data_IF_338453985896
#
_entry.id   IF_338453985896
#
_cell.length_a   1.000
_cell.length_b   1.000
_cell.length_c   1.000
_cell.angle_alpha   90.00
_cell.angle_beta   90.00
_cell.angle_gamma   90.00
#
_symmetry.space_group_name_H-M   'P 1'
#
loop_
_entity.id
_entity.type
_entity.pdbx_description
1 polymer ?
#
# COMPACT_ATOMS: atom_id res chain seq x y z
N UNK A 1 -51.21 -19.85 -1.42
CA UNK A 1 -51.28 -19.45 0.11
C UNK A 1 -50.53 -18.63 0.87
N UNK A 2 -50.26 -17.36 0.72
CA UNK A 2 -51.16 -16.39 1.81
C UNK A 2 -50.65 -15.81 3.28
N UNK A 3 -50.13 -15.04 3.25
CA UNK A 3 -49.66 -14.37 4.53
C UNK A 3 -48.77 -14.88 5.68
N UNK A 4 -47.86 -15.19 5.57
CA UNK A 4 -46.78 -16.00 6.87
C UNK A 4 -46.75 -15.04 7.88
N UNK A 5 -47.79 -15.17 8.74
CA UNK A 5 -48.42 -14.41 9.71
C UNK A 5 -48.56 -15.77 10.14
N UNK A 6 -47.39 -15.87 11.69
CA UNK A 6 -47.52 -16.81 12.32
C UNK A 6 -47.46 -16.51 13.81
N UNK A 7 -48.40 -16.71 14.67
CA UNK A 7 -48.48 -16.59 16.05
C UNK A 7 -47.38 -17.50 16.67
N UNK A 8 -46.52 -16.81 17.49
CA UNK A 8 -45.77 -17.38 18.95
C UNK A 8 -46.81 -17.23 19.58
N UNK A 9 -46.65 -18.78 20.10
CA UNK A 9 -47.50 -19.11 21.75
C UNK A 9 -46.72 -19.35 22.27
N UNK A 10 -46.77 -19.32 23.78
CA UNK A 10 -46.25 -19.56 25.00
C UNK A 10 -47.27 -20.43 25.92
N UNK A 11 -46.54 -21.57 26.11
CA UNK A 11 -48.00 -22.48 27.21
C UNK A 11 -47.09 -23.08 28.13
N UNK A 12 -47.16 -22.95 29.42
CA UNK A 12 -46.14 -23.23 30.39
C UNK A 12 -44.64 -23.19 29.80
N UNK A 13 -44.39 -22.18 30.01
CA UNK A 13 -43.16 -21.76 29.60
C UNK A 13 -42.43 -22.25 28.43
N UNK A 14 -42.93 -23.18 27.10
CA UNK A 14 -42.64 -23.94 26.15
C UNK A 14 -42.98 -22.94 25.28
N UNK A 15 -42.02 -22.64 23.89
CA UNK A 15 -42.63 -21.77 22.64
C UNK A 15 -42.89 -22.82 21.49
N UNK A 16 -44.27 -22.49 20.68
CA UNK A 16 -44.58 -22.98 19.72
C UNK A 16 -44.95 -22.22 18.58
N UNK A 17 -45.14 -22.53 17.32
CA UNK A 17 -45.22 -21.48 16.04
C UNK A 17 -46.54 -21.91 15.53
N UNK A 18 -47.70 -21.52 15.68
CA UNK A 18 -48.92 -21.61 14.56
C UNK A 18 -49.53 -20.78 13.46
N UNK A 19 -49.87 -21.04 12.57
CA UNK A 19 -50.51 -20.69 11.25
C UNK A 19 -51.49 -19.42 11.68
N UNK A 20 -51.81 -18.76 11.22
CA UNK A 20 -53.14 -17.76 11.36
C UNK A 20 -54.41 -18.88 11.49
N UNK A 21 -54.32 -19.75 10.77
CA UNK A 21 -55.56 -20.73 10.92
C UNK A 21 -55.93 -21.77 12.07
N UNK A 22 -54.70 -21.55 12.79
CA UNK A 22 -54.71 -22.25 14.23
C UNK A 22 -53.94 -23.61 13.95
N UNK A 23 -53.55 -24.03 12.65
CA UNK A 23 -52.96 -25.33 12.38
C UNK A 23 -51.19 -24.83 13.33
N UNK A 24 -51.23 -26.20 13.65
CA UNK A 24 -49.70 -26.03 14.13
C UNK A 24 -49.00 -26.28 12.97
N UNK A 25 -47.67 -24.91 13.38
CA UNK A 25 -46.52 -25.38 12.49
C UNK A 25 -45.43 -25.64 13.05
N UNK A 26 -45.01 -25.15 14.22
CA UNK A 26 -43.80 -25.78 15.15
C UNK A 26 -44.52 -26.04 16.60
N UNK A 27 -44.54 -27.72 16.97
CA UNK A 27 -45.32 -28.22 18.35
C UNK A 27 -44.56 -26.57 19.04
N UNK A 28 -45.29 -27.33 20.79
CA UNK A 28 -45.21 -26.25 21.45
C UNK A 28 -43.89 -26.77 22.64
N UNK A 29 -42.77 -27.40 22.65
CA UNK A 29 -42.31 -27.77 23.36
C UNK A 29 -40.63 -27.74 23.47
N UNK A 30 -40.64 -26.15 22.75
CA UNK A 30 -39.02 -25.83 22.80
C UNK A 30 -38.85 -24.85 24.04
N UNK A 31 -38.11 -24.61 24.44
CA UNK A 31 -37.53 -23.79 25.96
C UNK A 31 -37.07 -22.40 24.96
N UNK A 32 -37.15 -22.39 23.86
CA UNK A 32 -37.10 -20.82 22.83
C UNK A 32 -37.38 -20.97 21.32
N UNK A 33 -37.77 -20.28 20.83
CA UNK A 33 -37.92 -20.16 19.28
C UNK A 33 -37.55 -18.54 18.25
N UNK A 34 -36.48 -18.99 17.84
CA UNK A 34 -36.28 -17.32 17.68
C UNK A 34 -35.88 -17.71 16.20
N UNK A 35 -36.25 -16.60 15.09
CA UNK A 35 -35.94 -16.45 13.96
C UNK A 35 -34.16 -16.08 13.56
N UNK A 36 -33.77 -17.14 12.79
CA UNK A 36 -32.76 -16.39 12.29
C UNK A 36 -32.48 -15.83 11.16
N UNK A 37 -33.25 -15.54 10.16
CA UNK A 37 -33.47 -15.48 8.82
C UNK A 37 -34.58 -15.49 8.31
N UNK A 38 -35.07 -14.57 7.16
CA UNK A 38 -36.44 -15.04 6.37
C UNK A 38 -37.20 -16.50 6.62
N UNK A 39 -36.57 -17.45 6.04
CA UNK A 39 -37.49 -18.84 5.92
C UNK A 39 -36.71 -19.51 7.05
N UNK A 40 -36.27 -19.35 8.20
CA UNK A 40 -35.33 -20.18 8.98
C UNK A 40 -35.54 -19.69 10.38
N UNK A 41 -36.08 -20.81 11.17
CA UNK A 41 -35.94 -20.42 12.53
C UNK A 41 -35.36 -21.46 13.17
N UNK A 42 -34.51 -20.89 14.68
CA UNK A 42 -33.79 -21.94 15.82
C UNK A 42 -35.15 -22.49 16.36
N UNK A 43 -34.54 -23.51 17.13
CA UNK A 43 -35.42 -24.21 17.96
C UNK A 43 -34.91 -24.49 19.17
N UNK A 44 -34.99 -23.93 20.29
CA UNK A 44 -33.96 -24.20 21.81
C UNK A 44 -34.69 -26.00 22.36
N UNK A 45 -33.85 -26.41 22.79
CA UNK A 45 -35.08 -27.37 23.54
C UNK A 45 -33.35 -28.29 24.50
N UNK A 46 -33.59 -28.57 25.85
CA UNK A 46 -32.70 -28.63 26.75
C UNK A 46 -31.15 -28.02 26.71
N UNK A 47 -31.31 -26.83 26.34
CA UNK A 47 -30.43 -26.24 26.01
C UNK A 47 -28.86 -26.33 24.69
N UNK A 48 -30.09 -26.87 23.55
CA UNK A 48 -29.85 -27.44 22.41
C UNK A 48 -30.07 -26.81 21.12
N UNK A 49 -29.41 -26.20 20.25
CA UNK A 49 -30.03 -25.44 19.15
C UNK A 49 -30.33 -26.16 17.78
N UNK A 50 -31.64 -26.52 17.53
CA UNK A 50 -32.05 -27.07 16.36
C UNK A 50 -32.32 -26.10 15.17
N UNK A 51 -32.66 -26.61 14.03
CA UNK A 51 -33.14 -25.55 12.72
C UNK A 51 -34.01 -26.04 12.06
N UNK A 52 -35.02 -25.32 11.63
CA UNK A 52 -36.45 -25.62 10.96
C UNK A 52 -36.83 -24.69 10.06
N UNK A 53 -37.20 -24.41 8.88
CA UNK A 53 -38.32 -23.86 7.79
C UNK A 53 -39.29 -23.27 8.68
N UNK A 54 -39.64 -22.09 8.01
CA UNK A 54 -40.78 -21.27 8.28
C UNK A 54 -41.92 -21.89 8.73
N UNK A 55 -42.34 -22.97 7.74
CA UNK A 55 -43.39 -24.06 7.62
C UNK A 55 -43.43 -25.13 8.11
N UNK A 56 -42.45 -25.10 9.65
CA UNK A 56 -42.14 -26.05 10.76
C UNK A 56 -41.22 -27.48 10.42
N UNK A 57 -40.83 -27.47 8.70
CA UNK A 57 -40.07 -28.65 8.65
C UNK A 57 -38.47 -28.19 9.24
N UNK A 58 -38.14 -29.70 10.44
CA UNK A 58 -36.90 -29.48 10.70
C UNK A 58 -35.99 -30.19 9.87
N UNK A 59 -35.09 -29.38 9.68
CA UNK A 59 -34.06 -29.07 8.91
C UNK A 59 -32.77 -29.73 9.70
N UNK A 60 -32.37 -29.20 11.24
CA UNK A 60 -31.29 -29.60 12.27
C UNK A 60 -32.22 -29.91 13.50
N UNK A 61 -31.92 -31.46 13.92
CA UNK A 61 -31.74 -31.79 15.01
C UNK A 61 -31.65 -30.50 16.14
N UNK A 62 -32.18 -30.57 17.67
CA UNK A 62 -31.82 -29.67 18.66
C UNK A 62 -30.73 -30.77 19.56
N UNK A 63 -29.50 -30.87 18.43
CA UNK A 63 -28.14 -31.38 18.97
C UNK A 63 -27.15 -30.51 19.08
N UNK A 64 -27.30 -29.24 18.50
CA UNK A 64 -26.62 -28.34 18.27
C UNK A 64 -25.97 -27.42 20.03
N UNK A 65 -24.41 -26.96 19.63
CA UNK A 65 -24.68 -25.81 20.50
C UNK A 65 -24.71 -24.20 20.12
N UNK A 66 -25.13 -24.49 18.87
CA UNK A 66 -24.85 -22.83 18.32
C UNK A 66 -25.10 -23.12 16.53
N UNK A 67 -25.96 -22.77 15.99
CA UNK A 67 -26.06 -22.79 14.31
C UNK A 67 -26.10 -21.26 14.06
N UNK A 68 -25.09 -21.18 13.00
CA UNK A 68 -25.22 -19.61 12.50
C UNK A 68 -25.23 -19.99 10.53
N UNK A 69 -25.86 -19.11 10.51
CA UNK A 69 -26.34 -19.18 8.70
C UNK A 69 -24.88 -18.38 8.17
N UNK A 70 -24.83 -19.44 6.70
CA UNK A 70 -23.54 -18.56 5.90
C UNK A 70 -24.03 -18.09 4.57
N UNK A 71 -24.15 -17.21 3.63
CA UNK A 71 -25.09 -16.71 3.13
C UNK A 71 -23.93 -16.44 1.96
N UNK A 72 -24.55 -17.11 0.91
CA UNK A 72 -23.71 -16.69 -0.48
C UNK A 72 -24.39 -15.66 -0.88
N UNK A 73 -23.61 -15.46 -1.66
CA UNK A 73 -23.95 -13.86 -3.18
C UNK A 73 -24.75 -14.35 -3.81
N UNK A 74 -24.92 -15.65 -4.70
CA UNK A 74 -25.86 -15.60 -5.67
C UNK A 74 -27.60 -15.96 -5.33
N UNK A 75 -27.99 -15.37 -5.86
CA UNK A 75 -29.38 -15.60 -5.56
C UNK A 75 -29.70 -17.27 -6.06
N UNK A 76 -30.68 -17.84 -5.19
CA UNK A 76 -31.01 -19.47 -5.27
C UNK A 76 -29.99 -20.58 -5.49
N UNK A 77 -29.38 -20.34 -4.72
CA UNK A 77 -28.06 -21.05 -3.68
C UNK A 77 -28.51 -21.63 -2.81
N UNK A 78 -28.75 -22.58 -2.02
CA UNK A 78 -29.21 -23.11 -0.54
C UNK A 78 -27.93 -22.50 0.26
N UNK A 79 -28.45 -21.81 1.67
CA UNK A 79 -27.68 -21.65 2.49
C UNK A 79 -26.64 -22.53 2.89
N UNK A 80 -25.22 -22.27 3.52
CA UNK A 80 -24.52 -23.34 4.39
C UNK A 80 -24.63 -22.68 6.05
N UNK A 81 -24.78 -23.81 6.47
CA UNK A 81 -24.95 -23.47 8.04
C UNK A 81 -23.77 -23.80 8.40
N UNK A 82 -22.78 -23.03 9.87
CA UNK A 82 -22.18 -23.50 10.52
C UNK A 82 -22.63 -23.73 11.58
N UNK A 83 -22.28 -25.17 12.19
CA UNK A 83 -23.04 -26.15 12.96
C UNK A 83 -21.71 -26.20 14.04
N UNK A 84 -21.88 -25.75 15.73
CA UNK A 84 -21.13 -26.25 16.62
C UNK A 84 -22.08 -27.17 17.67
N UNK A 85 -21.11 -28.37 18.04
CA UNK A 85 -21.53 -29.39 18.81
C UNK A 85 -20.56 -29.29 19.97
N UNK A 86 -18.99 -29.77 19.44
CA UNK A 86 -17.98 -29.77 20.36
C UNK A 86 -17.01 -28.95 19.30
N UNK A 87 -16.86 -29.72 18.16
CA UNK A 87 -16.30 -28.56 17.38
C UNK A 87 -17.18 -28.27 16.43
N UNK A 88 -16.55 -27.26 15.41
CA UNK A 88 -17.93 -26.19 14.40
C UNK A 88 -17.37 -26.91 12.68
N UNK A 89 -18.46 -27.10 12.10
CA UNK A 89 -18.59 -27.85 10.81
C UNK A 89 -19.73 -26.80 10.09
N UNK A 90 -19.52 -27.21 8.50
CA UNK A 90 -20.34 -26.49 7.46
C UNK A 90 -21.06 -27.32 7.35
N UNK A 91 -22.16 -27.34 6.93
CA UNK A 91 -23.44 -28.10 6.72
C UNK A 91 -23.91 -27.68 5.59
N UNK A 92 -24.70 -28.06 4.66
CA UNK A 92 -26.12 -27.51 3.69
C UNK A 92 -27.11 -28.00 4.13
N UNK A 93 -28.31 -27.68 3.79
CA UNK A 93 -29.65 -27.55 3.88
C UNK A 93 -30.12 -28.64 4.53
N UNK A 94 -29.72 -29.89 4.35
CA UNK A 94 -29.76 -31.47 3.90
C UNK A 94 -28.88 -31.79 5.20
N UNK A 95 -28.29 -31.04 6.06
CA UNK A 95 -27.38 -31.29 7.14
C UNK A 95 -26.34 -32.54 6.44
N UNK A 96 -25.57 -32.65 5.15
CA UNK A 96 -24.84 -33.30 4.72
C UNK A 96 -23.33 -32.08 5.09
N UNK A 97 -22.59 -32.34 5.57
CA UNK A 97 -21.38 -31.82 5.72
C UNK A 97 -20.45 -31.61 4.61
N UNK A 98 -20.35 -30.22 4.37
CA UNK A 98 -20.02 -29.42 2.85
C UNK A 98 -18.27 -30.02 2.57
N UNK A 99 -17.75 -30.16 3.86
CA UNK A 99 -16.53 -30.95 4.18
C UNK A 99 -16.51 -31.83 5.24
N UNK A 100 -15.55 -33.29 5.37
CA UNK A 100 -15.65 -33.78 6.58
C UNK A 100 -14.60 -33.43 7.61
N UNK A 101 -13.52 -32.08 7.31
CA UNK A 101 -13.10 -31.51 8.50
C UNK A 101 -14.26 -30.89 9.60
N UNK A 102 -13.98 -30.90 10.79
CA UNK A 102 -14.19 -30.20 11.70
C UNK A 102 -13.14 -29.27 12.21
N UNK A 103 -13.43 -28.50 12.92
CA UNK A 103 -12.64 -26.92 13.02
C UNK A 103 -12.56 -26.56 14.60
N UNK A 104 -11.85 -26.09 14.88
CA UNK A 104 -11.60 -26.10 16.58
C UNK A 104 -12.28 -24.12 16.35
N UNK A 105 -12.00 -23.51 15.12
CA UNK A 105 -12.14 -21.87 15.71
C UNK A 105 -13.02 -21.47 14.24
N UNK A 106 -13.75 -20.51 13.98
CA UNK A 106 -14.11 -19.86 12.59
C UNK A 106 -14.06 -18.76 13.39
N UNK A 107 -13.52 -17.48 12.15
CA UNK A 107 -13.92 -16.27 12.20
C UNK A 107 -14.42 -15.31 10.93
N UNK A 108 -15.03 -14.60 10.77
CA UNK A 108 -15.76 -14.13 9.77
C UNK A 108 -14.88 -12.62 9.43
N UNK A 109 -14.70 -12.74 8.12
CA UNK A 109 -14.12 -11.74 7.55
C UNK A 109 -15.01 -10.99 6.34
N UNK A 110 -14.96 -9.80 5.95
CA UNK A 110 -16.01 -8.94 5.02
C UNK A 110 -16.36 -10.02 3.44
N UNK A 111 -15.18 -10.92 3.29
CA UNK A 111 -15.32 -11.57 1.96
C UNK A 111 -15.11 -12.97 2.37
N UNK A 112 -14.79 -13.24 3.53
CA UNK A 112 -14.39 -14.77 3.47
C UNK A 112 -14.15 -15.59 5.10
N UNK A 113 -14.44 -16.63 5.41
CA UNK A 113 -14.01 -16.90 6.31
C UNK A 113 -13.14 -17.85 6.50
N UNK A 114 -12.50 -17.83 8.00
CA UNK A 114 -10.77 -18.29 8.31
C UNK A 114 -11.53 -19.48 9.44
N UNK A 115 -10.91 -20.83 8.87
CA UNK A 115 -11.94 -21.75 9.66
C UNK A 115 -10.24 -22.96 9.87
N UNK A 116 -9.98 -22.71 11.50
CA UNK A 116 -9.06 -22.99 11.91
C UNK A 116 -8.75 -24.27 12.52
N UNK A 117 -8.13 -24.96 12.50
CA UNK A 117 -8.21 -26.75 13.33
C UNK A 117 -6.27 -26.94 13.85
N UNK A 118 -6.53 -27.76 14.68
CA UNK A 118 -5.02 -28.11 15.12
C UNK A 118 -3.80 -28.65 14.17
N UNK A 119 -4.63 -28.33 12.81
CA UNK A 119 -3.30 -28.85 12.07
C UNK A 119 -3.27 -27.81 10.73
N UNK A 120 -4.30 -27.48 10.30
CA UNK A 120 -4.71 -26.27 9.33
C UNK A 120 -5.18 -25.11 9.02
N UNK A 121 -4.86 -24.34 8.62
CA UNK A 121 -6.19 -23.08 8.34
C UNK A 121 -6.20 -22.83 6.88
N UNK A 122 -8.11 -23.63 7.19
CA UNK A 122 -8.58 -23.19 5.40
C UNK A 122 -9.26 -21.94 5.43
N UNK A 123 -9.88 -21.54 4.32
CA UNK A 123 -10.38 -20.10 4.15
C UNK A 123 -11.79 -20.26 3.24
N UNK A 124 -12.95 -20.21 3.42
CA UNK A 124 -14.14 -20.62 2.45
C UNK A 124 -14.29 -18.87 2.23
N UNK A 125 -14.60 -18.71 0.97
CA UNK A 125 -14.86 -17.42 0.37
C UNK A 125 -16.86 -17.17 0.27
N UNK A 126 -16.34 -16.11 0.26
CA UNK A 126 -18.80 -15.97 0.12
C UNK A 126 -19.09 -16.53 -1.36
N UNK A 127 -18.21 -16.55 -2.43
CA UNK A 127 -18.74 -17.45 -3.56
C UNK A 127 -18.76 -18.97 -3.16
N UNK A 128 -18.41 -18.97 -2.12
CA UNK A 128 -18.68 -21.21 -2.01
C UNK A 128 -17.05 -21.36 -2.04
N UNK A 129 -16.05 -21.11 -2.18
CA UNK A 129 -15.07 -21.36 -2.64
C UNK A 129 -14.03 -21.96 -1.43
N UNK A 130 -13.64 -22.74 -1.55
CA UNK A 130 -12.90 -23.12 -0.15
C UNK A 130 -11.42 -23.50 -0.43
N UNK A 131 -10.27 -22.54 -0.09
CA UNK A 131 -9.10 -22.94 -0.26
C UNK A 131 -8.50 -23.46 1.11
N UNK A 132 -7.61 -24.50 0.53
CA UNK A 132 -7.06 -25.34 2.39
C UNK A 132 -5.71 -25.34 2.39
N UNK A 133 -5.29 -25.40 3.57
CA UNK A 133 -3.86 -25.25 3.84
C UNK A 133 -3.54 -23.78 3.67
N UNK A 134 -4.04 -22.46 3.84
CA UNK A 134 -3.80 -21.41 3.41
C UNK A 134 -4.10 -20.68 4.68
N UNK A 135 -2.89 -19.57 4.50
CA UNK A 135 -3.17 -18.19 5.60
C UNK A 135 -3.45 -16.74 4.93
N UNK A 136 -4.01 -16.21 5.11
CA UNK A 136 -4.45 -15.05 5.03
C UNK A 136 -4.38 -14.26 5.68
N UNK A 137 -3.34 -13.10 6.57
CA UNK A 137 -3.53 -12.73 7.33
C UNK A 137 -4.41 -11.78 7.35
N UNK A 138 -5.38 -11.54 8.72
CA UNK A 138 -6.47 -10.94 9.05
C UNK A 138 -6.30 -9.34 9.38
N UNK A 139 -5.18 -8.85 9.15
CA UNK A 139 -4.78 -7.53 9.48
C UNK A 139 -4.79 -7.08 7.94
N UNK A 140 -4.19 -7.79 6.82
CA UNK A 140 -4.08 -7.32 5.81
C UNK A 140 -4.98 -6.89 5.09
N UNK A 141 -4.41 -5.41 4.62
CA UNK A 141 -5.53 -4.88 3.60
C UNK A 141 -5.49 -5.09 2.36
N UNK A 142 -6.53 -5.45 1.70
CA UNK A 142 -6.53 -6.03 0.59
C UNK A 142 -5.78 -4.91 -0.68
N UNK A 143 -5.59 -4.71 -1.26
CA UNK A 143 -5.54 -4.14 -2.70
C UNK A 143 -6.69 -4.36 -3.84
N UNK A 144 -7.24 -3.15 -4.27
CA UNK A 144 -7.96 -3.11 -5.40
C UNK A 144 -7.75 -3.46 -6.52
N UNK A 145 -8.65 -3.80 -7.65
CA UNK A 145 -8.07 -3.68 -8.99
C UNK A 145 -9.35 -3.75 -9.51
N UNK A 146 -9.74 -3.23 -10.62
CA UNK A 146 -10.40 -3.25 -11.72
C UNK A 146 -10.33 -4.70 -12.94
N UNK A 147 -11.29 -4.93 -12.59
CA UNK A 147 -11.63 -6.17 -14.11
C UNK A 147 -12.61 -6.28 -14.20
N UNK A 148 -12.93 -6.36 -15.84
CA UNK A 148 -14.43 -6.07 -16.84
C UNK A 148 -15.62 -5.30 -16.25
N UNK A 149 -14.78 -3.99 -15.35
CA UNK A 149 -15.51 -2.71 -15.07
C UNK A 149 -16.13 -3.28 -13.51
N UNK A 150 -15.36 -3.95 -12.94
CA UNK A 150 -15.87 -3.96 -11.28
C UNK A 150 -14.62 -3.90 -10.83
N UNK A 151 -14.44 -3.48 -9.41
CA UNK A 151 -13.58 -3.69 -8.45
C UNK A 151 -13.33 -4.82 -8.04
N UNK A 152 -12.24 -4.85 -7.51
CA UNK A 152 -12.31 -6.35 -6.74
C UNK A 152 -11.05 -6.58 -6.20
N UNK A 153 -10.97 -7.34 -4.97
CA UNK A 153 -10.44 -7.24 -3.87
C UNK A 153 -9.36 -8.45 -4.26
N UNK A 154 -7.93 -8.11 -3.48
CA UNK A 154 -7.05 -8.90 -3.88
C UNK A 154 -6.19 -9.12 -2.66
N UNK A 155 -5.80 -10.45 -2.25
CA UNK A 155 -5.09 -10.53 -0.40
C UNK A 155 -3.36 -11.63 -1.17
N UNK A 156 -2.66 -10.89 -0.19
CA UNK A 156 -1.63 -12.37 -0.35
C UNK A 156 -1.89 -12.77 0.41
N UNK A 157 -1.50 -14.41 -0.14
CA UNK A 157 -1.79 -15.56 0.88
C UNK A 157 -0.42 -16.60 1.25
N UNK A 158 -1.27 -16.89 2.42
CA UNK A 158 0.95 -18.51 2.21
C UNK A 158 0.10 -19.38 2.00
N UNK A 159 0.97 -20.15 1.97
CA UNK A 159 0.53 -21.62 1.32
C UNK A 159 1.69 -22.61 1.60
N UNK A 160 1.68 -23.08 3.10
CA UNK A 160 3.20 -23.58 3.35
C UNK A 160 4.04 -22.73 3.89
N UNK A 161 5.46 -22.39 3.14
CA UNK A 161 6.43 -21.29 3.08
C UNK A 161 6.25 -20.17 2.24
N UNK A 162 5.60 -20.27 1.02
CA UNK A 162 5.44 -19.69 0.15
C UNK A 162 4.04 -18.50 -0.22
N UNK A 163 4.18 -17.50 -0.92
CA UNK A 163 3.05 -16.26 -0.75
C UNK A 163 2.75 -15.88 -2.37
N UNK A 164 1.50 -16.10 -2.70
CA UNK A 164 0.85 -15.78 -3.68
C UNK A 164 -0.71 -15.01 -3.51
N UNK A 165 -1.11 -14.59 -4.68
CA UNK A 165 -1.89 -13.94 -4.84
C UNK A 165 -3.64 -14.15 -5.12
N UNK A 166 -4.57 -14.20 -4.19
CA UNK A 166 -5.74 -14.85 -4.21
C UNK A 166 -6.87 -13.61 -4.47
N UNK A 167 -7.72 -13.49 -4.68
CA UNK A 167 -8.90 -13.05 -5.34
C UNK A 167 -10.08 -12.96 -4.43
N UNK A 168 -10.89 -12.26 -4.14
CA UNK A 168 -12.35 -11.83 -3.06
C UNK A 168 -13.42 -13.48 -3.30
N UNK A 169 -12.81 -14.12 -4.90
CA UNK A 169 -13.58 -15.20 -4.88
C UNK A 169 -13.12 -16.78 -4.90
N UNK A 170 -12.07 -16.09 -3.92
CA UNK A 170 -11.00 -17.46 -4.04
C UNK A 170 -10.45 -17.78 -5.03
N UNK A 171 -10.25 -17.55 -6.12
CA UNK A 171 -9.11 -17.97 -7.07
C UNK A 171 -7.77 -17.60 -7.16
N UNK A 172 -7.24 -18.24 -6.47
CA UNK A 172 -5.15 -18.08 -7.18
C UNK A 172 -5.35 -17.18 -8.44
N UNK A 173 -4.68 -16.25 -8.38
CA UNK A 173 -4.08 -15.40 -9.47
C UNK A 173 -2.74 -15.30 -9.65
N UNK A 174 -2.28 -15.53 -8.67
CA UNK A 174 -0.46 -15.77 -8.23
C UNK A 174 -0.12 -17.10 -7.42
N UNK A 175 -0.15 -18.17 -8.01
CA UNK A 175 0.06 -19.31 -6.89
C UNK A 175 1.36 -19.07 -5.50
N UNK A 176 1.05 -19.54 -4.76
CA UNK A 176 2.15 -19.54 -3.62
C UNK A 176 3.19 -20.21 -3.95
N UNK A 177 4.68 -19.31 -4.82
CA UNK A 177 5.87 -19.53 -5.14
C UNK A 177 6.81 -18.79 -4.63
N UNK A 178 6.19 -17.50 -4.13
CA UNK A 178 7.21 -16.44 -3.32
C UNK A 178 7.69 -16.60 -1.93
N UNK A 179 8.96 -16.13 -1.68
CA UNK A 179 9.48 -16.45 -0.53
C UNK A 179 8.90 -15.45 0.42
N UNK A 180 8.57 -13.99 0.42
CA UNK A 180 8.28 -12.97 0.83
C UNK A 180 7.06 -12.50 0.26
N UNK A 181 5.82 -12.19 0.74
CA UNK A 181 4.69 -11.79 0.45
C UNK A 181 4.80 -10.76 -0.67
N UNK A 182 4.00 -10.05 -1.40
CA UNK A 182 4.12 -9.56 -2.75
C UNK A 182 3.92 -8.55 -2.58
N UNK A 183 4.69 -7.28 -2.71
CA UNK A 183 4.65 -5.62 -2.17
C UNK A 183 4.31 -4.72 -3.68
N UNK A 184 3.20 -4.09 -3.94
CA UNK A 184 2.77 -3.29 -4.79
C UNK A 184 4.06 -2.16 -5.10
N UNK A 185 4.31 -2.28 -6.36
CA UNK A 185 5.38 -1.05 -6.55
C UNK A 185 4.56 0.13 -7.19
N UNK A 186 3.53 0.59 -7.59
CA UNK A 186 2.86 1.70 -7.77
C UNK A 186 1.65 1.42 -8.75
N UNK A 187 0.66 0.81 -7.11
CA UNK A 187 -0.68 1.27 -7.50
C UNK A 187 -1.35 2.54 -6.57
N UNK A 188 -1.85 3.74 -7.70
CA UNK A 188 -1.94 4.81 -7.80
C UNK A 188 -3.77 4.90 -7.38
N UNK A 189 -4.25 3.81 -8.01
CA UNK A 189 -5.92 3.42 -8.43
C UNK A 189 -6.11 2.21 -8.78
N UNK A 190 -7.51 1.88 -8.52
CA UNK A 190 -7.46 0.45 -9.32
C UNK A 190 -7.60 0.48 -10.68
N UNK A 191 -7.27 1.46 -11.55
CA UNK A 191 -7.23 1.10 -12.82
C UNK A 191 -5.71 1.36 -13.82
N UNK A 192 -4.68 1.08 -12.10
CA UNK A 192 -3.43 1.55 -12.38
C UNK A 192 -2.57 -0.32 -12.63
N UNK A 193 -1.91 -0.22 -13.73
CA UNK A 193 -1.09 -1.65 -13.75
C UNK A 193 -0.79 -1.99 -12.75
N UNK A 194 -1.04 -3.37 -12.49
CA UNK A 194 -0.38 -3.90 -10.97
C UNK A 194 0.97 -4.89 -11.14
N UNK A 195 2.44 -4.24 -10.71
CA UNK A 195 3.45 -4.26 -10.71
C UNK A 195 3.37 -4.77 -9.18
N UNK A 196 4.47 -6.16 -8.70
CA UNK A 196 4.09 -6.85 -7.91
C UNK A 196 5.80 -6.68 -7.69
N UNK A 197 6.41 -6.61 -6.03
CA UNK A 197 8.12 -6.73 -6.54
C UNK A 197 7.91 -8.44 -5.47
N UNK A 198 8.30 -9.36 -5.95
CA UNK A 198 8.48 -10.49 -5.50
C UNK A 198 9.92 -11.41 -5.23
N UNK A 199 9.95 -12.02 -4.33
CA UNK A 199 10.95 -12.47 -3.76
C UNK A 199 11.58 -13.97 -4.35
N UNK A 200 12.43 -13.97 -5.10
CA UNK A 200 13.02 -15.48 -5.48
C UNK A 200 14.22 -15.15 -4.52
N UNK A 201 15.20 -16.78 -3.91
CA UNK A 201 16.27 -17.01 -3.71
C UNK A 201 16.67 -16.38 -2.78
N UNK A 202 16.43 -15.22 -1.96
CA UNK A 202 16.76 -13.75 -1.38
C UNK A 202 16.84 -12.54 -2.45
N UNK A 203 17.00 -12.51 -3.85
CA UNK A 203 16.49 -11.76 -4.80
C UNK A 203 15.43 -11.07 -5.09
N UNK A 204 15.40 -10.19 -5.63
CA UNK A 204 13.79 -9.38 -5.82
C UNK A 204 13.90 -9.05 -7.37
N UNK A 205 12.38 -9.26 -8.15
CA UNK A 205 11.79 -8.79 -9.04
C UNK A 205 11.22 -7.99 -9.09
N UNK A 206 10.39 -7.48 -10.48
CA UNK A 206 8.94 -7.11 -10.70
C UNK A 206 8.21 -8.43 -11.14
N UNK A 207 6.99 -8.35 -10.96
CA UNK A 207 6.47 -9.37 -12.02
C UNK A 207 5.06 -8.48 -12.59
N UNK A 208 4.43 -8.95 -13.26
CA UNK A 208 3.22 -8.01 -12.97
C UNK A 208 2.09 -9.23 -12.57
N UNK A 209 0.63 -9.12 -12.98
CA UNK A 209 -0.72 -9.71 -12.43
C UNK A 209 -1.18 -10.74 -13.17
N UNK A 210 -0.21 -11.06 -14.40
CA UNK A 210 -0.23 -12.29 -15.11
C UNK A 210 0.74 -13.83 -14.53
N UNK A 211 1.80 -12.58 -13.45
CA UNK A 211 2.86 -13.65 -13.28
C UNK A 211 4.02 -13.29 -13.82
N UNK A 212 4.28 -12.84 -14.80
CA UNK A 212 5.35 -12.44 -15.96
C UNK A 212 6.17 -11.51 -15.46
N UNK A 213 7.38 -12.09 -15.37
CA UNK A 213 8.67 -11.45 -15.23
C UNK A 213 9.15 -10.18 -15.70
N UNK A 214 8.49 -9.29 -15.28
CA UNK A 214 9.08 -7.63 -15.95
C UNK A 214 10.48 -7.65 -15.87
N UNK A 215 11.13 -7.45 -14.31
CA UNK A 215 12.34 -7.33 -14.04
C UNK A 215 12.86 -8.79 -13.34
N UNK A 216 13.95 -9.36 -13.83
CA UNK A 216 14.42 -10.51 -13.09
C UNK A 216 14.65 -10.34 -11.55
N UNK A 217 15.10 -11.77 -11.07
CA UNK A 217 15.13 -11.78 -10.08
C UNK A 217 16.77 -11.82 -9.25
N UNK A 218 17.03 -10.89 -9.60
CA UNK A 218 18.74 -10.55 -9.71
C UNK A 218 19.17 -9.48 -8.49
N UNK A 219 18.04 -8.57 -7.72
CA UNK A 219 18.88 -7.62 -7.14
C UNK A 219 18.27 -7.80 -5.58
N UNK A 220 19.00 -7.19 -5.11
CA UNK A 220 18.97 -7.04 -3.73
C UNK A 220 18.34 -6.36 -2.62
N UNK A 221 17.36 -5.14 -3.81
CA UNK A 221 16.50 -4.39 -3.05
C UNK A 221 15.71 -3.58 -4.15
N UNK A 222 14.54 -3.02 -4.38
CA UNK A 222 13.71 -2.52 -4.97
C UNK A 222 13.04 -1.20 -3.90
N UNK A 223 13.41 -0.07 -4.35
CA UNK A 223 12.80 1.08 -3.51
C UNK A 223 12.47 2.10 -4.59
N UNK A 224 11.42 2.60 -4.22
CA UNK A 224 10.56 4.12 -4.88
C UNK A 224 11.29 5.15 -4.84
N UNK A 225 11.36 5.88 -5.76
CA UNK A 225 11.92 7.13 -5.92
C UNK A 225 10.42 8.26 -6.04
N UNK A 226 10.85 9.77 -5.50
CA UNK A 226 10.06 10.43 -5.38
C UNK A 226 8.89 10.84 -6.91
N UNK A 227 9.64 10.05 -7.98
CA UNK A 227 9.10 10.46 -9.12
C UNK A 227 8.28 9.36 -9.11
N UNK A 228 8.12 8.09 -8.88
CA UNK A 228 6.92 7.19 -8.82
C UNK A 228 7.04 6.14 -10.17
N UNK A 229 7.20 6.31 -11.04
CA UNK A 229 7.13 5.69 -12.22
C UNK A 229 8.77 5.33 -12.84
N UNK A 230 9.79 6.01 -11.78
CA UNK A 230 11.42 5.57 -11.56
C UNK A 230 11.04 4.88 -10.06
N UNK A 231 12.58 3.88 -10.73
CA UNK A 231 12.41 2.98 -9.17
C UNK A 231 13.93 2.96 -9.11
N UNK A 232 14.32 2.51 -7.98
CA UNK A 232 15.82 2.43 -7.69
C UNK A 232 15.90 0.83 -7.56
N UNK A 233 17.41 0.17 -8.50
CA UNK A 233 17.49 -1.40 -8.31
C UNK A 233 18.72 -1.63 -7.52
N UNK A 234 19.31 -2.45 -6.32
CA UNK A 234 20.39 -1.84 -5.77
C UNK A 234 20.82 -3.66 -6.45
N UNK A 235 22.12 -3.80 -7.12
CA UNK A 235 23.35 -5.11 -7.03
C UNK A 235 24.24 -5.19 -6.07
N UNK A 236 24.82 -5.53 -6.58
CA UNK A 236 26.13 -6.10 -6.12
C UNK A 236 27.07 -4.67 -5.72
N UNK A 237 27.35 -4.47 -7.04
CA UNK A 237 27.95 -3.33 -7.35
C UNK A 237 27.46 -1.24 -7.48
N UNK A 238 26.25 -2.07 -6.46
CA UNK A 238 25.89 -0.49 -6.35
C UNK A 238 24.29 -0.22 -7.20
N UNK A 239 23.48 1.00 -7.05
CA UNK A 239 22.29 0.67 -7.53
C UNK A 239 22.30 1.38 -8.80
N UNK A 240 21.06 1.20 -9.39
CA UNK A 240 20.34 1.13 -11.14
C UNK A 240 19.38 2.32 -10.65
N UNK A 241 18.57 2.75 -11.77
CA UNK A 241 17.33 3.19 -12.01
C UNK A 241 16.51 2.24 -13.11
N UNK A 242 15.29 2.31 -13.04
CA UNK A 242 14.56 1.60 -13.83
C UNK A 242 13.26 1.98 -14.02
N UNK A 243 13.07 2.49 -14.95
CA UNK A 243 11.66 2.54 -15.61
C UNK A 243 10.52 1.71 -16.29
N UNK A 244 9.80 1.70 -15.17
CA UNK A 244 8.49 1.34 -15.06
C UNK A 244 7.27 1.31 -16.50
N UNK A 245 7.32 2.50 -16.92
CA UNK A 245 6.91 2.80 -18.19
C UNK A 245 7.76 1.93 -19.42
N UNK A 246 9.24 1.98 -19.64
CA UNK A 246 9.81 1.16 -20.83
C UNK A 246 10.07 0.12 -20.36
N UNK A 247 10.08 -0.64 -19.13
CA UNK A 247 10.50 -1.94 -18.36
C UNK A 247 11.76 -1.67 -19.24
N UNK A 248 12.58 -1.04 -18.59
CA UNK A 248 14.38 -1.06 -18.53
C UNK A 248 15.00 -0.13 -17.71
N UNK A 249 16.26 -1.40 -17.36
CA UNK A 249 17.08 -0.31 -16.67
C UNK A 249 17.63 1.51 -17.62
N UNK A 250 18.05 2.33 -17.18
CA UNK A 250 18.22 3.63 -17.82
C UNK A 250 19.16 4.20 -17.23
N UNK A 251 20.27 3.52 -16.34
CA UNK A 251 21.37 4.16 -16.12
C UNK A 251 22.59 2.86 -16.46
N UNK A 252 23.31 3.20 -17.19
CA UNK A 252 24.54 2.15 -17.99
C UNK A 252 25.90 2.10 -16.94
N UNK A 253 25.42 2.79 -15.75
CA UNK A 253 26.13 2.83 -14.60
C UNK A 253 25.52 2.79 -13.05
N UNK A 254 26.61 2.02 -12.35
CA UNK A 254 26.50 1.60 -10.56
C UNK A 254 26.42 3.34 -10.29
N UNK A 255 25.71 4.03 -9.12
CA UNK A 255 25.90 4.54 -8.13
C UNK A 255 25.46 4.47 -6.64
N UNK A 256 26.30 5.17 -5.73
CA UNK A 256 26.14 4.70 -4.46
C UNK A 256 24.75 5.23 -3.50
N UNK A 257 24.36 6.09 -3.77
CA UNK A 257 23.20 7.12 -3.40
C UNK A 257 22.89 7.68 -4.04
N UNK A 258 21.26 8.34 -4.30
CA UNK A 258 20.93 8.97 -4.35
C UNK A 258 19.74 9.97 -3.64
N UNK A 259 19.76 10.99 -3.88
CA UNK A 259 18.55 12.48 -3.38
C UNK A 259 17.53 12.65 -4.78
N UNK A 260 16.50 13.33 -4.50
CA UNK A 260 15.59 13.93 -5.68
C UNK A 260 15.10 15.06 -5.37
N UNK A 261 14.88 16.09 -6.43
CA UNK A 261 14.01 17.05 -5.87
C UNK A 261 12.45 16.99 -6.93
N UNK A 262 11.77 17.80 -7.34
CA UNK A 262 10.28 17.98 -8.17
C UNK A 262 10.91 17.44 -9.72
N UNK A 263 12.08 17.70 -10.32
CA UNK A 263 12.76 17.65 -11.60
C UNK A 263 14.03 16.96 -12.21
N UNK A 264 14.72 16.08 -10.56
CA UNK A 264 15.84 15.66 -11.10
C UNK A 264 15.82 14.84 -10.05
N UNK A 265 16.72 13.63 -9.72
CA UNK A 265 17.38 12.56 -9.16
C UNK A 265 18.66 12.95 -9.42
N UNK A 266 19.45 13.39 -8.07
CA UNK A 266 20.85 13.83 -7.63
C UNK A 266 21.34 12.05 -7.66
N UNK A 267 22.23 11.82 -8.06
CA UNK A 267 23.10 10.39 -8.04
C UNK A 267 24.49 10.51 -7.24
N UNK A 268 24.72 9.85 -7.02
CA UNK A 268 26.38 10.47 -6.14
C UNK A 268 27.16 9.38 -6.47
N UNK A 269 28.42 9.13 -6.44
CA UNK A 269 29.79 8.32 -7.13
C UNK A 269 30.64 8.49 -6.30
N UNK A 270 31.45 7.42 -5.32
CA UNK A 270 32.21 8.12 -4.76
C UNK A 270 32.05 9.56 -3.92
N UNK A 271 33.15 10.57 -4.10
CA UNK A 271 32.70 12.08 -3.85
C UNK A 271 31.72 12.67 -4.62
N UNK A 272 31.37 12.33 -5.63
CA UNK A 272 31.26 13.30 -7.15
C UNK A 272 29.78 13.13 -7.24
N UNK A 273 28.80 14.05 -7.34
CA UNK A 273 27.39 14.27 -7.62
C UNK A 273 27.22 14.51 -8.79
N UNK A 274 26.12 14.02 -9.39
CA UNK A 274 25.38 14.46 -11.01
C UNK A 274 23.75 14.53 -11.13
N UNK A 275 23.07 15.01 -11.78
CA UNK A 275 21.78 15.50 -12.02
C UNK A 275 21.59 14.16 -13.15
N UNK A 276 20.23 13.59 -12.60
CA UNK A 276 19.65 12.78 -13.85
C UNK A 276 18.61 13.44 -13.90
N UNK A 277 18.21 13.18 -15.41
CA UNK A 277 17.07 13.91 -16.22
C UNK A 277 16.31 12.90 -16.17
N UNK A 278 15.24 12.57 -15.66
CA UNK A 278 14.30 10.87 -15.91
C UNK A 278 13.82 11.56 -17.21
N UNK A 279 12.86 13.14 -17.84
CA UNK A 279 12.36 12.93 -19.25
C UNK A 279 13.52 12.66 -20.44
N UNK A 280 14.39 12.57 -20.12
CA UNK A 280 15.81 12.25 -20.99
C UNK A 280 16.18 11.00 -21.07
N UNK A 281 16.51 10.46 -19.66
CA UNK A 281 16.89 9.20 -19.15
C UNK A 281 18.66 9.42 -19.47
N UNK A 282 18.95 10.95 -19.26
CA UNK A 282 20.61 10.86 -19.09
C UNK A 282 21.25 11.93 -17.48
N UNK A 283 22.15 11.51 -17.56
CA UNK A 283 23.34 12.36 -16.76
C UNK A 283 23.04 14.11 -17.19
N UNK A 284 22.64 15.09 -16.66
CA UNK A 284 23.14 16.15 -17.39
C UNK A 284 24.41 17.44 -16.90
N UNK A 285 25.19 16.59 -16.18
CA UNK A 285 26.60 17.13 -15.98
C UNK A 285 27.54 15.97 -15.48
N UNK A 286 28.74 16.13 -15.95
CA UNK A 286 29.82 15.05 -16.01
C UNK A 286 30.26 14.71 -13.99
N UNK A 287 31.20 13.77 -13.80
CA UNK A 287 31.31 13.28 -12.53
C UNK A 287 32.62 13.88 -11.95
N UNK A 288 32.23 15.37 -11.46
CA UNK A 288 33.09 16.00 -11.45
C UNK A 288 33.68 16.70 -10.44
N UNK A 289 31.56 17.03 -9.83
CA UNK A 289 31.73 18.13 -8.92
C UNK A 289 30.87 17.54 -7.69
N UNK A 290 31.38 17.77 -6.64
CA UNK A 290 31.47 17.12 -4.88
C UNK A 290 29.93 17.36 -4.37
N UNK A 291 29.32 18.67 -4.88
CA UNK A 291 28.01 19.23 -4.92
C UNK A 291 27.82 19.39 -6.02
N UNK A 292 26.03 18.90 -5.82
CA UNK A 292 25.45 19.67 -7.35
C UNK A 292 23.97 19.58 -6.74
N UNK A 293 22.83 20.82 -7.08
CA UNK A 293 21.37 21.20 -6.74
C UNK A 293 20.98 22.19 -7.55
N UNK A 294 20.09 22.06 -8.26
CA UNK A 294 19.27 22.90 -9.11
C UNK A 294 18.81 24.25 -8.28
N UNK A 295 19.05 25.52 -9.00
CA UNK A 295 18.75 26.82 -8.46
C UNK A 295 16.83 26.86 -9.07
N UNK A 296 16.10 27.10 -8.11
CA UNK A 296 15.22 27.20 -8.53
C UNK A 296 14.46 28.18 -9.85
N UNK A 297 13.47 27.55 -10.22
CA UNK A 297 12.89 28.43 -11.41
C UNK A 297 14.08 28.47 -12.69
N UNK A 298 15.05 27.54 -13.23
CA UNK A 298 16.28 27.33 -14.03
C UNK A 298 16.96 26.30 -14.50
N UNK A 299 17.25 26.07 -15.30
CA UNK A 299 17.93 24.85 -16.14
C UNK A 299 19.47 24.86 -15.22
N UNK A 300 19.73 25.87 -14.45
CA UNK A 300 21.36 26.04 -14.17
C UNK A 300 21.25 25.42 -12.93
N UNK A 301 22.48 24.68 -12.10
CA UNK A 301 22.83 24.12 -11.12
C UNK A 301 24.08 24.97 -10.54
N UNK A 302 23.90 25.18 -8.92
CA UNK A 302 24.85 25.62 -8.04
C UNK A 302 26.46 23.86 -7.94
N UNK A 303 27.24 24.10 -8.23
CA UNK A 303 27.97 23.45 -7.93
C UNK A 303 29.24 23.32 -7.50
N UNK A 304 30.22 22.44 -6.75
CA UNK A 304 31.72 22.49 -5.99
C UNK A 304 32.39 21.95 -6.84
N UNK A 305 33.51 22.47 -6.97
CA UNK A 305 34.66 21.74 -7.64
C UNK A 305 35.75 21.87 -7.08
N UNK A 306 36.87 21.97 -6.43
CA UNK A 306 37.98 21.81 -5.64
C UNK A 306 37.71 22.87 -4.16
N UNK A 307 36.17 22.22 -3.89
CA UNK A 307 36.15 22.87 -2.43
C UNK A 307 35.26 24.45 -2.61
N UNK A 308 35.65 25.05 -3.53
CA UNK A 308 34.65 26.66 -4.80
C UNK A 308 33.39 25.81 -5.11
N UNK A 309 32.06 26.43 -4.75
CA UNK A 309 31.20 27.04 -5.62
C UNK A 309 31.35 27.94 -6.78
N UNK A 310 30.76 27.12 -7.50
CA UNK A 310 30.33 28.28 -8.88
C UNK A 310 28.94 27.78 -9.17
N UNK A 311 28.15 28.36 -10.62
CA UNK A 311 27.37 27.97 -11.40
C UNK A 311 27.41 27.77 -12.72
N UNK A 312 26.62 26.46 -13.23
CA UNK A 312 26.74 25.95 -14.83
C UNK A 312 25.26 25.80 -15.39
N UNK A 313 25.19 25.91 -16.24
CA UNK A 313 23.96 25.62 -17.20
C UNK A 313 24.17 23.99 -17.28
N UNK A 314 22.82 23.90 -18.01
CA UNK A 314 22.89 22.14 -18.26
C UNK A 314 23.75 21.69 -19.06
N UNK A 315 23.84 22.50 -19.80
CA UNK A 315 25.87 21.49 -21.06
C UNK A 315 27.00 22.20 -20.40
N UNK A 316 27.26 22.02 -19.55
CA UNK A 316 27.99 22.04 -18.32
C UNK A 316 28.99 24.20 -18.75
N UNK A 317 28.29 24.73 -19.22
CA UNK A 317 29.24 25.88 -18.86
C UNK A 317 28.80 26.68 -17.77
N UNK A 318 30.43 27.18 -17.45
CA UNK A 318 30.23 27.95 -16.50
C UNK A 318 29.84 29.47 -16.37
N UNK A 319 28.86 29.95 -16.09
CA UNK A 319 28.48 31.01 -16.13
C UNK A 319 28.32 31.80 -14.66
N UNK A 320 29.03 30.93 -13.25
CA UNK A 320 29.68 31.97 -12.32
C UNK A 320 31.16 31.39 -12.08
N UNK A 321 31.91 31.85 -11.77
CA UNK A 321 33.26 31.14 -11.35
C UNK A 321 33.23 30.55 -10.24
N UNK A 322 34.04 29.39 -10.24
CA UNK A 322 34.79 28.83 -8.93
C UNK A 322 35.51 29.64 -8.07
N UNK A 323 35.02 30.57 -7.39
CA UNK A 323 35.58 31.24 -6.85
C UNK A 323 34.95 31.77 -5.32
N UNK A 324 33.77 30.64 -4.69
CA UNK A 324 32.68 31.32 -3.61
C UNK A 324 33.24 30.05 -2.75
N UNK A 325 33.25 30.26 -1.84
CA UNK A 325 33.63 29.15 -0.33
C UNK A 325 32.49 28.18 -0.15
N UNK A 326 31.07 29.46 -0.13
CA UNK A 326 29.99 28.63 0.29
C UNK A 326 28.73 29.86 -0.61
N UNK A 327 27.87 29.19 -1.18
CA UNK A 327 26.65 29.22 -2.19
C UNK A 327 25.45 28.78 -1.82
N UNK A 328 24.10 29.93 -1.23
CA UNK A 328 23.03 28.62 -1.21
C UNK A 328 22.13 29.99 -2.40
N UNK A 329 21.23 28.83 -2.65
CA UNK A 329 20.13 29.75 -3.05
C UNK A 329 18.56 29.87 -2.37
N UNK A 330 18.15 31.28 -3.14
CA UNK A 330 17.10 31.89 -2.52
C UNK A 330 15.78 31.42 -3.14
N UNK A 331 14.96 31.90 -2.23
CA UNK A 331 13.37 31.68 -3.51
C UNK A 331 13.10 32.61 -4.49
N UNK A 332 13.85 33.43 -4.47
CA UNK A 332 14.21 34.17 -5.94
C UNK A 332 14.81 33.78 -7.00
N UNK A 333 14.13 33.32 -7.98
CA UNK A 333 14.98 33.13 -8.84
C UNK A 333 16.24 34.23 -9.47
N UNK A 334 17.20 33.21 -9.67
CA UNK A 334 18.72 34.42 -9.76
C UNK A 334 19.04 34.91 -9.23
N UNK A 335 18.66 34.53 -7.73
CA UNK A 335 19.88 35.30 -7.01
C UNK A 335 19.77 34.49 -5.92
N UNK A 336 21.92 34.61 -5.86
CA UNK A 336 22.26 33.29 -4.78
C UNK A 336 22.85 34.25 -3.95
N UNK A 337 22.95 33.95 -2.56
CA UNK A 337 24.00 34.39 -1.30
C UNK A 337 25.07 33.70 -1.31
N UNK A 338 26.53 34.19 -1.51
CA UNK A 338 27.56 33.89 -1.66
C UNK A 338 28.41 34.23 -0.28
N UNK A 339 29.28 33.67 -0.34
CA UNK A 339 30.47 34.00 1.19
C UNK A 339 32.01 33.51 0.29
N UNK A 340 32.79 34.65 0.09
CA UNK A 340 34.21 34.71 -0.30
C UNK A 340 35.10 35.37 0.96
N UNK A 341 36.16 34.66 1.24
CA UNK A 341 37.35 35.69 1.96
C UNK A 341 36.69 35.79 3.55
N UNK A 342 35.40 34.87 3.71
CA UNK A 342 34.67 35.26 5.33
C UNK A 342 33.13 36.70 5.05
N UNK A 343 33.32 36.91 3.76
CA UNK A 343 32.58 37.95 3.96
C UNK A 343 30.98 37.47 2.78
N UNK A 344 29.98 38.00 3.02
CA UNK A 344 29.00 37.55 2.57
C UNK A 344 28.66 38.70 1.35
N UNK A 345 27.73 38.18 0.27
CA UNK A 345 27.10 38.55 -0.51
C UNK A 345 26.09 38.46 -1.48
N UNK A 346 25.25 39.17 -2.43
CA UNK A 346 24.04 38.32 -2.97
C UNK A 346 24.76 38.65 -4.67
N UNK A 347 24.81 37.49 -5.06
CA UNK A 347 24.91 38.02 -6.72
C UNK A 347 23.77 37.13 -7.68
N UNK A 348 23.55 38.03 -8.68
CA UNK A 348 22.78 37.10 -9.65
C UNK A 348 23.42 36.11 -10.41
N UNK A 349 22.96 35.07 -11.33
CA UNK A 349 23.39 34.07 -12.05
C UNK A 349 24.72 34.48 -13.24
N UNK A 350 24.50 35.70 -13.27
CA UNK A 350 25.66 35.79 -14.13
C UNK A 350 26.77 37.10 -13.23
N UNK A 351 26.85 36.28 -12.35
CA UNK A 351 28.08 36.52 -11.27
C UNK A 351 28.08 37.75 -10.83
N UNK A 352 26.47 38.95 -11.38
CA UNK A 352 27.35 40.70 -10.73
C UNK A 352 26.28 40.80 -9.20
N UNK A 353 27.10 41.65 -9.09
CA UNK A 353 27.16 41.72 -7.61
C UNK A 353 25.43 42.71 -7.37
N UNK A 354 24.54 41.86 -6.69
CA UNK A 354 23.37 42.73 -5.99
C UNK A 354 23.99 43.45 -5.06
N UNK A 355 24.42 43.11 -4.13
CA UNK A 355 24.54 43.37 -2.44
C UNK A 355 25.81 42.94 -1.88
N UNK A 356 26.33 43.64 -0.86
CA UNK A 356 27.22 43.08 -0.12
C UNK A 356 29.05 43.12 -0.57
N UNK A 357 29.37 41.96 0.13
CA UNK A 357 30.53 41.60 0.62
C UNK A 357 30.82 42.17 1.77
N UNK A 358 30.24 41.96 2.71
CA UNK A 358 29.80 42.23 3.96
C UNK A 358 30.30 41.37 5.01
N UNK A 359 30.90 41.76 6.28
CA UNK A 359 31.43 40.82 7.35
C UNK A 359 30.08 40.09 7.88
N UNK A 360 28.70 40.83 7.86
CA UNK A 360 27.70 40.09 8.43
C UNK A 360 27.50 39.39 7.72
N UNK A 361 26.26 38.15 8.38
CA UNK A 361 26.49 36.71 7.93
C UNK A 361 24.87 37.26 7.01
N UNK A 362 24.17 37.17 5.95
CA UNK A 362 23.10 36.94 4.94
C UNK A 362 22.38 35.76 5.58
N UNK A 363 21.25 35.39 6.09
CA UNK A 363 20.50 34.40 6.29
C UNK A 363 19.53 34.72 5.56
N UNK A 364 18.80 33.65 4.59
CA UNK A 364 17.87 33.30 3.92
C UNK A 364 16.47 33.03 4.47
N UNK A 365 15.36 33.86 4.11
CA UNK A 365 13.91 33.82 4.56
C UNK A 365 12.83 33.56 3.36
N UNK A 366 11.74 32.93 3.56
CA UNK A 366 10.58 32.65 2.27
C UNK A 366 10.76 33.87 1.34
N UNK A 367 10.73 35.35 2.19
CA UNK A 367 10.67 36.70 1.50
C UNK A 367 11.72 37.83 1.90
N UNK A 368 12.38 37.23 2.70
CA UNK A 368 13.19 38.44 3.14
C UNK A 368 14.84 38.02 3.48
N UNK A 369 15.71 38.60 3.36
CA UNK A 369 16.80 38.43 4.01
C UNK A 369 16.97 39.00 5.46
N UNK A 370 17.84 38.23 6.16
CA UNK A 370 18.51 39.14 7.57
C UNK A 370 19.59 39.42 7.65
N UNK A 371 20.40 40.42 7.66
CA UNK A 371 21.90 40.59 8.04
C UNK A 371 21.75 40.21 9.56
N UNK A 372 22.46 39.56 10.07
CA UNK A 372 23.31 39.22 11.66
C UNK A 372 24.80 39.53 11.81
N UNK A 373 25.26 39.83 13.08
CA UNK A 373 26.57 40.33 13.91
C UNK A 373 27.35 38.25 13.66
N UNK A 374 28.33 38.05 12.74
CA UNK A 374 29.14 36.89 12.65
C UNK A 374 28.59 36.37 14.82
N UNK A 375 28.40 35.47 14.97
CA UNK A 375 29.06 35.00 16.60
C UNK A 375 27.96 35.24 17.43
N UNK A 376 26.75 36.69 17.72
CA UNK A 376 26.18 37.55 18.56
C UNK A 376 24.90 36.87 18.13
N UNK A 377 24.51 36.60 16.84
CA UNK A 377 23.23 36.78 16.37
C UNK A 377 22.65 37.52 16.43
N UNK A 378 23.09 38.82 16.45
CA UNK A 378 22.24 40.21 16.90
C UNK A 378 22.02 40.60 15.56
N UNK A 379 20.23 40.97 14.92
CA UNK A 379 19.93 40.68 13.47
C UNK A 379 20.43 42.55 13.64
N UNK A 380 21.08 42.49 12.70
CA UNK A 380 21.67 44.67 12.17
C UNK A 380 20.57 45.26 11.18
N UNK A 381 19.79 44.00 10.15
CA UNK A 381 19.13 44.70 9.49
C UNK A 381 18.06 43.76 8.48
N UNK A 382 17.13 43.78 8.22
CA UNK A 382 15.71 43.19 6.94
C UNK A 382 15.82 43.40 6.11
N UNK A 383 16.44 42.49 4.56
CA UNK A 383 16.04 43.31 3.79
C UNK A 383 14.98 42.64 2.61
N UNK A 384 14.09 43.03 2.20
CA UNK A 384 13.41 42.57 1.30
C UNK A 384 14.70 42.09 -0.14
N UNK A 385 13.23 40.99 -1.12
CA UNK A 385 14.49 40.72 -2.22
C UNK A 385 14.25 41.72 -3.28
N UNK A 386 14.08 43.18 -2.77
CA UNK A 386 14.29 44.20 -3.86
C UNK A 386 15.67 44.91 -3.16
N UNK A 387 15.91 43.96 -1.99
CA UNK A 387 17.50 44.61 -1.31
C UNK A 387 17.19 45.88 -0.65
N UNK A 388 15.87 45.87 -0.46
CA UNK A 388 15.23 47.47 0.23
C UNK A 388 15.36 47.13 1.61
N UNK A 389 15.26 48.15 2.56
CA UNK A 389 14.96 47.62 3.82
C UNK A 389 13.81 47.38 4.35
N UNK A 390 13.77 46.77 5.02
CA UNK A 390 12.14 46.70 6.01
C UNK A 390 12.30 46.84 7.42
N UNK A 391 11.06 47.96 7.79
CA UNK A 391 11.25 48.56 8.92
C UNK A 391 10.41 47.43 9.85
#
# INVERSE_FOLDING_TARGET
>A
PTSNVFYHVIKNGKHGIYYKSGKQCIPIEYDDIERLYTNYWLTTKDGKVGLCWSNGNQIFPTNYKDICILRREESGKYDFFIVKKDKYAILDSDGKAIFPTQYDKIRHRDDYWILENSSTTDCLFKSGELVKGITINYYDIPFLHQENGQTKKYYDFKKGNLWGIIDEDGRIRIPAQYQKYLRLVNHLNENSPIRLIAYNKEKCGIINFENEIILPFEYHRIVKTALGYIIEVETTEGWQLFNLQSNRIITPFYYEESTSDANYIYLSKAHFKTPFDPQKEQIILPWEYSTVYNIPGSHNFAVKKDRLFGVVNSENKVLVPFIYEDMISTNRPNMLVITKNNQYGIIDINNKLLYGMTDNRIEVHSNYFELKVPKANKIIKKLDYNLKEIK
#
